data_IF_951967160885
#
_entry.id   IF_951967160885
#
_cell.length_a   1.000
_cell.length_b   1.000
_cell.length_c   1.000
_cell.angle_alpha   90.00
_cell.angle_beta   90.00
_cell.angle_gamma   90.00
#
_symmetry.space_group_name_H-M   'P 1'
#
loop_
_entity.id
_entity.type
_entity.pdbx_description
1 polymer ?
#
# COMPACT_ATOMS: atom_id res chain seq x y z
N UNK A 1 18.38 5.28 -23.43
CA UNK A 1 18.99 3.55 -23.30
C UNK A 1 20.56 3.50 -22.59
N UNK A 2 20.52 2.93 -21.98
CA UNK A 2 21.92 2.45 -21.54
C UNK A 2 22.52 0.77 -21.53
N UNK A 3 23.28 0.08 -21.44
CA UNK A 3 23.92 -0.96 -21.94
C UNK A 3 24.96 -1.31 -21.38
N UNK A 4 25.37 -2.31 -20.52
CA UNK A 4 26.44 -3.14 -20.27
C UNK A 4 26.94 -4.45 -20.58
N UNK A 5 28.26 -4.68 -21.38
CA UNK A 5 27.81 -5.93 -22.01
C UNK A 5 29.20 -6.20 -20.74
N UNK A 6 29.01 -7.58 -20.50
CA UNK A 6 28.80 -8.18 -19.02
C UNK A 6 30.43 -8.65 -19.35
N UNK A 7 30.88 -9.44 -20.70
CA UNK A 7 32.14 -9.45 -21.17
C UNK A 7 33.66 -8.87 -20.94
N UNK A 8 32.94 -7.73 -21.89
CA UNK A 8 34.38 -6.38 -21.91
C UNK A 8 34.02 -5.55 -21.13
N UNK A 9 32.82 -5.57 -20.07
CA UNK A 9 32.42 -4.47 -19.24
C UNK A 9 32.83 -3.09 -19.61
N UNK A 10 32.27 -2.72 -21.08
CA UNK A 10 32.38 -1.64 -21.41
C UNK A 10 30.70 -1.20 -21.35
N UNK A 11 30.36 -0.02 -21.18
CA UNK A 11 29.18 0.90 -21.43
C UNK A 11 29.28 1.36 -22.11
N UNK A 12 28.15 1.42 -23.35
CA UNK A 12 27.44 1.63 -24.62
C UNK A 12 25.96 2.56 -24.30
N UNK A 13 25.61 3.56 -24.96
CA UNK A 13 24.43 3.89 -25.31
C UNK A 13 23.82 3.73 -26.83
N UNK A 14 24.83 2.88 -27.27
CA UNK A 14 24.48 2.37 -29.07
C UNK A 14 23.60 1.25 -29.13
N UNK A 15 22.79 0.71 -29.41
CA UNK A 15 22.46 -0.81 -29.78
C UNK A 15 22.80 -1.37 -30.95
N UNK A 16 23.81 -0.60 -31.99
CA UNK A 16 24.36 -1.35 -33.05
C UNK A 16 25.50 -2.08 -32.77
N UNK A 17 25.63 -1.48 -31.06
CA UNK A 17 27.06 -1.94 -31.00
C UNK A 17 27.09 -3.27 -30.47
N UNK A 18 25.62 -4.27 -29.75
CA UNK A 18 25.37 -4.97 -29.19
C UNK A 18 25.04 -6.10 -30.12
N UNK A 19 25.84 -7.77 -30.27
CA UNK A 19 25.79 -8.69 -30.33
C UNK A 19 24.88 -9.42 -29.88
N UNK A 20 23.22 -9.49 -29.76
CA UNK A 20 22.38 -10.35 -28.94
C UNK A 20 22.85 -12.02 -28.77
N UNK A 21 24.27 -12.42 -29.68
CA UNK A 21 23.92 -14.11 -29.91
C UNK A 21 24.98 -14.01 -29.23
N UNK A 22 26.32 -13.25 -29.37
CA UNK A 22 27.23 -13.78 -28.86
C UNK A 22 28.06 -13.17 -27.26
N UNK A 23 27.38 -12.16 -26.98
CA UNK A 23 27.54 -10.99 -25.82
C UNK A 23 26.17 -11.05 -24.75
N UNK A 24 26.89 -11.07 -23.93
CA UNK A 24 25.98 -10.99 -21.93
C UNK A 24 25.53 -9.27 -22.07
N UNK A 25 24.50 -9.32 -22.08
CA UNK A 25 24.35 -7.25 -22.10
C UNK A 25 22.93 -7.61 -20.91
N UNK A 26 23.01 -6.05 -19.90
CA UNK A 26 22.56 -5.75 -19.44
C UNK A 26 22.20 -4.75 -19.81
N UNK A 27 20.63 -4.20 -20.25
CA UNK A 27 20.08 -3.26 -20.97
C UNK A 27 18.64 -2.25 -20.16
N UNK A 28 19.16 -1.37 -19.95
CA UNK A 28 18.05 -0.42 -19.39
C UNK A 28 17.56 0.35 -20.33
N UNK A 29 16.36 0.61 -20.80
CA UNK A 29 15.62 1.17 -21.50
C UNK A 29 14.15 1.88 -21.79
N UNK A 30 13.94 3.03 -22.06
CA UNK A 30 12.63 3.55 -22.74
C UNK A 30 11.58 2.26 -23.24
N UNK A 31 10.25 2.64 -23.02
CA UNK A 31 9.51 1.99 -23.91
C UNK A 31 9.67 1.96 -25.87
N UNK A 32 9.98 2.85 -26.14
CA UNK A 32 10.12 4.07 -26.92
C UNK A 32 11.21 3.26 -27.40
N UNK A 33 12.30 3.08 -27.33
CA UNK A 33 13.86 2.55 -27.61
C UNK A 33 13.84 1.26 -28.00
N UNK A 34 12.84 -0.05 -27.53
CA UNK A 34 11.92 -1.12 -27.80
C UNK A 34 12.57 -1.51 -29.32
N UNK A 35 11.80 -0.47 -30.25
CA UNK A 35 11.61 -0.41 -31.81
C UNK A 35 13.28 -0.25 -32.53
N UNK A 36 14.14 -0.54 -31.43
CA UNK A 36 15.56 -0.76 -32.75
C UNK A 36 15.69 -1.70 -32.23
N UNK A 37 15.51 -2.60 -31.52
CA UNK A 37 15.99 -3.77 -31.14
C UNK A 37 15.03 -5.31 -31.26
N UNK A 38 13.54 -4.65 -30.93
CA UNK A 38 12.61 -5.90 -31.00
C UNK A 38 12.57 -7.07 -32.11
N UNK A 39 13.15 -6.83 -33.71
CA UNK A 39 13.27 -8.01 -34.14
C UNK A 39 14.41 -8.54 -33.86
N UNK A 40 15.63 -8.10 -33.01
CA UNK A 40 17.12 -8.62 -32.96
C UNK A 40 16.52 -10.06 -31.76
N UNK A 41 15.45 -9.77 -30.92
CA UNK A 41 15.11 -10.55 -30.30
C UNK A 41 13.74 -11.28 -30.31
N UNK A 42 13.46 -11.48 -31.25
CA UNK A 42 12.45 -12.22 -32.20
C UNK A 42 11.02 -11.75 -30.85
N UNK A 43 11.20 -10.40 -30.76
CA UNK A 43 9.84 -10.32 -29.64
C UNK A 43 8.51 -10.42 -30.25
N UNK A 44 7.77 -10.84 -29.81
CA UNK A 44 6.27 -11.18 -30.05
C UNK A 44 5.62 -9.78 -30.27
N UNK A 45 4.48 -9.69 -31.54
CA UNK A 45 3.87 -8.73 -31.28
C UNK A 45 2.99 -8.07 -30.21
N UNK A 46 2.68 -8.83 -29.73
CA UNK A 46 1.33 -8.98 -28.53
C UNK A 46 2.38 -8.57 -27.10
N UNK A 47 3.53 -8.84 -27.21
CA UNK A 47 4.26 -8.27 -25.59
C UNK A 47 5.08 -6.78 -26.26
N UNK A 48 5.27 -6.82 -27.67
CA UNK A 48 5.45 -5.23 -27.68
C UNK A 48 4.62 -4.34 -27.64
N UNK A 49 3.52 -4.45 -27.66
CA UNK A 49 2.17 -3.48 -27.55
C UNK A 49 1.79 -3.48 -25.93
N UNK A 50 1.94 -4.46 -25.27
CA UNK A 50 2.11 -4.20 -23.67
C UNK A 50 3.36 -3.42 -23.16
N UNK A 51 4.65 -3.75 -23.69
CA UNK A 51 5.44 -3.02 -23.27
C UNK A 51 5.72 -1.30 -23.76
N UNK A 52 4.72 -0.93 -24.29
CA UNK A 52 4.13 0.33 -24.82
C UNK A 52 3.27 1.07 -24.12
N UNK A 53 1.73 0.28 -24.21
CA UNK A 53 0.64 0.79 -23.48
C UNK A 53 0.85 0.75 -21.72
N UNK A 54 1.67 0.18 -20.76
CA UNK A 54 1.52 0.85 -19.75
C UNK A 54 0.68 0.19 -19.18
N UNK A 55 -0.37 -0.95 -19.02
CA UNK A 55 -1.50 -1.31 -18.95
C UNK A 55 -2.00 -1.77 -17.76
N UNK A 56 -0.70 -1.87 -16.64
CA UNK A 56 -0.77 -2.19 -15.18
C UNK A 56 -0.90 -3.77 -15.11
N UNK A 57 -1.40 -4.79 -16.27
CA UNK A 57 -1.43 -6.15 -16.11
C UNK A 57 0.29 -6.83 -15.83
N UNK A 58 -0.15 -7.45 -14.85
CA UNK A 58 1.36 -8.64 -14.28
C UNK A 58 0.81 -9.60 -15.09
N UNK A 59 2.30 -10.06 -15.90
CA UNK A 59 2.52 -11.31 -16.68
C UNK A 59 3.43 -11.59 -16.50
N UNK A 60 3.35 -13.29 -16.76
CA UNK A 60 4.77 -14.26 -17.04
C UNK A 60 4.70 -15.25 -17.95
N UNK A 61 5.64 -14.82 -18.50
CA UNK A 61 5.63 -15.53 -19.74
C UNK A 61 6.99 -16.34 -19.82
N UNK A 62 6.90 -17.41 -20.54
CA UNK A 62 8.21 -18.29 -20.75
C UNK A 62 8.05 -18.54 -22.07
N UNK A 63 9.05 -17.78 -22.98
CA UNK A 63 9.22 -18.26 -24.23
C UNK A 63 10.48 -19.01 -24.68
N UNK A 64 10.29 -19.38 -25.93
CA UNK A 64 11.57 -20.20 -26.53
C UNK A 64 12.76 -19.52 -26.47
N UNK A 65 13.01 -18.42 -26.51
CA UNK A 65 14.18 -16.96 -26.34
C UNK A 65 14.71 -16.60 -24.92
N UNK A 66 12.91 -16.25 -24.21
CA UNK A 66 13.39 -15.30 -23.35
C UNK A 66 12.03 -15.37 -22.48
N UNK A 67 12.16 -15.05 -21.19
CA UNK A 67 11.10 -15.25 -20.09
C UNK A 67 11.28 -13.62 -19.94
N UNK A 68 10.00 -13.44 -19.94
CA UNK A 68 9.33 -12.47 -20.17
C UNK A 68 8.40 -12.26 -19.28
N UNK A 69 8.25 -10.44 -18.26
CA UNK A 69 7.59 -10.71 -16.95
C UNK A 69 7.27 -8.95 -16.82
N UNK A 70 6.18 -8.68 -16.17
CA UNK A 70 5.57 -7.63 -16.04
C UNK A 70 5.54 -7.61 -14.77
N UNK A 71 6.19 -6.19 -14.10
CA UNK A 71 5.64 -6.30 -12.47
C UNK A 71 5.84 -4.69 -12.22
N UNK A 72 4.64 -4.90 -11.09
CA UNK A 72 4.47 -3.12 -10.86
C UNK A 72 5.09 -3.05 -9.46
N UNK A 73 5.84 -1.77 -9.51
CA UNK A 73 6.46 -1.18 -8.59
C UNK A 73 4.94 0.13 -8.07
N UNK A 74 5.02 0.30 -6.79
CA UNK A 74 4.22 0.92 -6.09
C UNK A 74 5.16 2.14 -5.46
N UNK A 75 4.62 3.64 -5.48
CA UNK A 75 5.13 4.44 -4.89
C UNK A 75 4.51 5.23 -4.20
N UNK A 76 4.32 6.10 -3.05
CA UNK A 76 3.63 6.94 -2.54
C UNK A 76 4.18 8.18 -2.38
N UNK A 77 3.43 9.20 -2.91
CA UNK A 77 4.27 11.14 -3.16
C UNK A 77 3.68 11.34 -1.91
N UNK A 78 4.59 12.29 -1.93
CA UNK A 78 4.54 13.07 -0.42
C UNK A 78 2.90 13.94 -0.38
N UNK A 79 2.60 13.84 -1.15
CA UNK A 79 0.68 14.12 -0.83
C UNK A 79 -0.02 12.86 -0.39
N UNK A 80 0.43 12.13 -0.15
CA UNK A 80 -0.17 10.63 0.22
C UNK A 80 -1.04 9.97 -0.88
N UNK A 81 -0.73 10.20 -2.40
CA UNK A 81 -1.08 9.41 -3.36
C UNK A 81 -0.32 8.40 -3.82
N UNK A 82 -0.51 7.24 -4.34
CA UNK A 82 0.26 6.33 -4.57
C UNK A 82 -0.04 6.10 -5.98
N UNK A 83 1.25 5.81 -6.63
CA UNK A 83 1.67 5.84 -8.11
C UNK A 83 1.58 4.46 -8.63
N UNK A 84 1.27 3.32 -9.46
CA UNK A 84 1.81 2.65 -10.13
C UNK A 84 3.11 2.83 -11.36
N UNK A 85 3.60 2.14 -11.15
CA UNK A 85 4.77 2.16 -12.28
C UNK A 85 5.23 0.35 -12.55
N UNK A 86 5.19 0.72 -13.70
CA UNK A 86 5.22 -0.54 -14.84
C UNK A 86 7.15 -0.77 -15.08
N UNK A 87 7.25 -1.91 -14.75
CA UNK A 87 8.23 -2.49 -15.17
C UNK A 87 8.23 -4.06 -16.15
N UNK A 88 8.83 -3.75 -17.26
CA UNK A 88 8.90 -4.60 -18.24
C UNK A 88 10.21 -5.55 -18.05
N UNK A 89 10.51 -6.81 -17.74
CA UNK A 89 11.87 -7.34 -17.66
C UNK A 89 11.55 -8.97 -18.61
N UNK A 90 12.96 -8.80 -19.57
CA UNK A 90 13.30 -9.82 -20.79
C UNK A 90 14.26 -10.78 -19.90
N UNK A 91 14.52 -11.77 -19.52
CA UNK A 91 15.04 -12.02 -19.48
C UNK A 91 16.05 -13.80 -19.93
N UNK A 92 16.90 -13.72 -20.61
CA UNK A 92 17.17 -15.00 -21.78
C UNK A 92 18.59 -15.29 -21.20
N UNK A 93 18.69 -16.40 -21.41
CA UNK A 93 20.69 -16.76 -21.27
C UNK A 93 21.99 -15.95 -21.56
N UNK A 94 21.43 -15.04 -22.18
CA UNK A 94 22.43 -13.87 -22.23
C UNK A 94 22.13 -12.04 -22.76
N UNK A 95 21.06 -11.98 -21.89
CA UNK A 95 20.65 -10.55 -22.03
C UNK A 95 19.51 -10.84 -20.84
N UNK A 96 19.79 -9.23 -20.01
CA UNK A 96 18.62 -9.03 -19.37
C UNK A 96 18.39 -7.39 -19.60
N UNK A 97 16.73 -7.33 -19.91
CA UNK A 97 16.38 -5.86 -20.55
C UNK A 97 15.38 -5.68 -19.97
N UNK A 98 15.78 -4.29 -19.11
CA UNK A 98 14.79 -3.70 -17.93
C UNK A 98 14.40 -2.61 -19.16
N UNK A 99 12.91 -2.67 -19.06
CA UNK A 99 11.81 -1.70 -19.80
C UNK A 99 11.22 -0.90 -18.72
N UNK A 100 11.44 0.61 -18.53
CA UNK A 100 10.67 1.20 -18.05
C UNK A 100 10.85 2.82 -18.09
N UNK A 101 10.19 3.44 -18.10
CA UNK A 101 9.89 4.98 -17.82
C UNK A 101 11.10 5.82 -16.90
N UNK A 102 11.46 6.42 -17.25
CA UNK A 102 12.61 7.31 -16.96
C UNK A 102 11.60 8.02 -15.77
N UNK A 103 10.63 8.38 -15.53
CA UNK A 103 9.70 9.06 -14.49
C UNK A 103 9.56 8.13 -13.22
N UNK A 104 10.11 6.85 -13.69
CA UNK A 104 10.05 5.28 -12.73
C UNK A 104 11.32 6.21 -11.49
N UNK A 105 10.27 5.67 -9.78
CA UNK A 105 11.28 6.03 -8.56
C UNK A 105 11.93 5.55 -8.83
N UNK A 106 12.22 4.32 -9.29
CA UNK A 106 13.64 2.86 -9.08
C UNK A 106 14.66 3.46 -10.01
N UNK A 107 14.08 4.07 -11.34
CA UNK A 107 14.95 4.07 -12.60
C UNK A 107 16.21 4.39 -12.18
N UNK A 108 17.06 5.44 -11.38
CA UNK A 108 18.04 5.40 -11.16
C UNK A 108 18.94 4.77 -10.40
N UNK A 109 18.57 4.18 -9.40
CA UNK A 109 18.68 2.49 -8.29
C UNK A 109 19.27 1.64 -9.83
N UNK A 110 18.18 1.44 -10.37
CA UNK A 110 18.32 0.24 -11.52
C UNK A 110 19.11 0.36 -12.61
N UNK A 111 19.29 1.57 -12.85
CA UNK A 111 20.30 2.05 -14.00
C UNK A 111 22.13 1.97 -13.07
N UNK A 112 22.12 2.25 -11.62
CA UNK A 112 23.20 2.56 -11.11
C UNK A 112 23.77 1.07 -10.91
N UNK A 113 22.93 -0.14 -11.23
CA UNK A 113 23.43 -1.44 -11.25
C UNK A 113 24.86 -1.67 -12.44
N UNK A 114 24.31 -1.20 -14.02
CA UNK A 114 25.17 -0.83 -14.44
C UNK A 114 26.77 -0.26 -14.71
N UNK A 115 26.90 0.23 -13.34
CA UNK A 115 28.51 0.96 -12.68
C UNK A 115 28.88 0.38 -11.87
N UNK A 116 28.12 -0.18 -10.68
CA UNK A 116 28.46 -1.19 -9.91
C UNK A 116 29.28 -2.53 -10.62
N UNK A 117 30.53 -2.52 -9.99
CA UNK A 117 32.10 -3.85 -10.09
C UNK A 117 31.07 -4.86 -9.50
N UNK A 118 29.89 -5.41 -10.42
CA UNK A 118 29.88 -6.97 -10.14
C UNK A 118 30.95 -7.78 -10.21
N UNK A 119 31.28 -8.84 -8.87
CA UNK A 119 32.07 -9.45 -9.06
C UNK A 119 31.86 -10.71 -9.94
N UNK A 120 32.05 -10.69 -11.16
CA UNK A 120 31.53 -11.44 -12.12
C UNK A 120 32.47 -12.66 -11.73
N UNK A 121 31.86 -13.93 -11.52
CA UNK A 121 31.75 -15.06 -11.70
C UNK A 121 32.36 -15.39 -13.01
N UNK A 122 33.35 -16.44 -13.14
CA UNK A 122 33.87 -17.20 -14.29
C UNK A 122 32.90 -17.41 -15.19
N UNK A 123 31.48 -17.52 -14.74
CA UNK A 123 30.74 -18.06 -15.64
C UNK A 123 29.12 -16.83 -15.95
N UNK A 124 29.34 -16.58 -17.44
CA UNK A 124 28.71 -15.28 -17.23
C UNK A 124 26.90 -15.24 -17.33
N UNK A 125 26.91 -16.52 -17.47
CA UNK A 125 25.19 -16.73 -17.33
C UNK A 125 25.12 -16.73 -15.90
N UNK A 126 25.43 -16.97 -15.00
CA UNK A 126 25.65 -16.80 -13.50
C UNK A 126 26.19 -15.87 -13.00
N UNK A 127 26.85 -14.52 -13.71
CA UNK A 127 26.77 -13.52 -13.42
C UNK A 127 25.59 -12.41 -13.59
N UNK A 128 24.64 -13.09 -14.51
CA UNK A 128 23.22 -12.61 -15.38
C UNK A 128 22.09 -12.79 -14.29
N UNK A 129 22.55 -13.95 -13.69
CA UNK A 129 21.17 -14.64 -12.50
C UNK A 129 21.19 -13.40 -11.95
N UNK A 130 22.87 -13.34 -10.94
CA UNK A 130 22.73 -12.41 -9.88
C UNK A 130 22.45 -11.17 -10.17
N UNK A 131 22.81 -10.70 -11.68
CA UNK A 131 22.42 -9.45 -11.66
C UNK A 131 20.88 -9.38 -11.36
N UNK A 132 20.01 -10.28 -11.91
CA UNK A 132 19.08 -10.31 -12.03
C UNK A 132 17.77 -10.36 -10.94
N UNK A 133 18.57 -11.34 -9.75
CA UNK A 133 18.58 -11.28 -8.23
C UNK A 133 18.55 -9.67 -7.84
N UNK A 134 19.42 -8.99 -8.16
CA UNK A 134 19.83 -7.76 -7.30
C UNK A 134 18.93 -6.74 -7.86
N UNK A 135 18.22 -7.01 -9.44
CA UNK A 135 17.30 -5.90 -9.87
C UNK A 135 16.16 -6.32 -8.88
N UNK A 136 15.14 -7.66 -8.24
CA UNK A 136 14.32 -8.01 -7.88
C UNK A 136 14.76 -7.37 -6.35
N UNK A 137 15.58 -7.59 -5.67
CA UNK A 137 15.52 -7.14 -4.28
C UNK A 137 15.98 -5.70 -3.54
N UNK A 138 16.03 -4.84 -5.18
CA UNK A 138 16.26 -3.72 -5.51
C UNK A 138 14.51 -3.38 -5.84
N UNK A 139 13.71 -3.65 -6.23
CA UNK A 139 12.05 -3.13 -6.47
C UNK A 139 11.53 -4.21 -5.01
N UNK A 140 11.76 -5.14 -4.43
CA UNK A 140 11.27 -5.60 -3.37
C UNK A 140 11.76 -5.01 -2.21
N UNK A 141 12.75 -4.36 -1.97
CA UNK A 141 13.29 -3.28 -1.12
C UNK A 141 12.44 -1.91 -1.26
N UNK A 142 12.83 -1.17 -2.27
CA UNK A 142 11.43 -0.29 -2.75
C UNK A 142 9.86 -0.04 -2.02
N UNK A 143 8.99 -1.14 -2.33
CA UNK A 143 7.87 -1.72 -2.06
C UNK A 143 7.70 -2.18 -0.44
N UNK A 144 9.27 -2.42 0.09
CA UNK A 144 8.70 -2.23 1.37
C UNK A 144 9.14 -0.54 2.04
N UNK A 145 9.63 -0.19 1.47
CA UNK A 145 10.34 1.32 2.21
C UNK A 145 8.85 1.82 1.74
N UNK A 146 8.11 1.64 0.44
CA UNK A 146 6.53 2.24 0.44
C UNK A 146 5.64 1.87 1.15
N UNK A 147 5.39 0.51 1.65
CA UNK A 147 4.42 0.17 2.98
C UNK A 147 4.82 0.54 4.13
N UNK A 148 6.28 1.31 4.82
CA UNK A 148 6.42 1.21 5.61
C UNK A 148 5.64 2.57 5.79
N UNK A 149 5.77 3.41 4.77
CA UNK A 149 5.04 4.96 4.97
C UNK A 149 4.28 4.53 4.57
N UNK A 150 3.16 3.76 4.51
CA UNK A 150 1.39 3.55 4.54
C UNK A 150 1.24 3.29 6.02
N UNK A 151 1.86 2.36 5.97
CA UNK A 151 1.83 2.19 7.62
C UNK A 151 2.07 3.03 8.75
N UNK A 152 3.04 4.24 8.23
CA UNK A 152 3.26 5.65 8.82
C UNK A 152 2.08 6.42 8.80
N UNK A 153 1.32 6.76 7.63
CA UNK A 153 0.27 7.50 7.33
C UNK A 153 -0.85 6.64 8.36
N UNK A 154 -1.15 5.53 8.76
CA UNK A 154 -2.10 4.51 8.96
C UNK A 154 -2.33 5.24 10.63
N UNK A 155 -0.96 5.05 11.33
CA UNK A 155 -0.96 5.55 12.76
C UNK A 155 -0.53 6.77 13.08
N UNK A 156 -0.81 7.62 12.44
CA UNK A 156 -0.91 9.37 12.25
C UNK A 156 -2.55 9.34 12.35
N UNK A 157 -2.83 8.75 11.41
CA UNK A 157 -4.76 8.87 10.98
C UNK A 157 -5.35 8.34 12.56
N UNK A 158 -4.67 7.30 12.79
CA UNK A 158 -5.16 6.91 14.48
C UNK A 158 -5.20 7.92 15.59
N UNK A 159 -3.70 8.15 15.70
CA UNK A 159 -3.63 9.02 16.50
C UNK A 159 -4.69 10.32 16.20
N UNK A 160 -4.86 11.00 14.74
CA UNK A 160 -5.75 12.04 14.86
C UNK A 160 -7.54 11.61 15.47
N UNK A 161 -7.54 10.29 15.03
CA UNK A 161 -9.27 9.89 15.54
C UNK A 161 -9.25 10.08 16.82
N UNK A 162 -8.35 9.61 17.63
CA UNK A 162 -8.47 9.38 19.11
C UNK A 162 -7.99 10.65 19.84
N UNK A 163 -7.51 11.92 18.88
CA UNK A 163 -7.51 12.84 19.58
C UNK A 163 -8.64 13.88 19.22
N UNK A 164 -9.38 13.79 18.16
CA UNK A 164 -10.75 13.75 18.34
C UNK A 164 -11.39 13.64 17.02
N UNK A 165 -12.32 13.42 16.33
CA UNK A 165 -13.21 12.93 15.43
C UNK A 165 -13.97 14.60 14.10
N UNK A 166 -13.10 14.18 12.85
CA UNK A 166 -13.82 15.37 12.04
C UNK A 166 -14.01 15.01 11.14
N UNK A 167 -15.21 15.51 10.51
CA UNK A 167 -15.68 15.41 9.49
C UNK A 167 -14.98 14.81 7.68
N UNK A 168 -13.61 15.43 7.91
CA UNK A 168 -13.03 15.23 6.74
C UNK A 168 -12.15 13.77 6.59
N UNK A 169 -12.37 13.03 8.02
CA UNK A 169 -11.35 11.77 8.13
C UNK A 169 -12.01 10.38 7.87
N UNK A 170 -13.01 10.26 7.67
CA UNK A 170 -13.77 9.45 6.76
C UNK A 170 -13.28 9.46 5.16
N UNK A 171 -13.35 10.45 4.52
CA UNK A 171 -12.18 10.77 3.42
C UNK A 171 -10.93 9.93 3.19
N UNK A 172 -10.22 10.58 4.64
CA UNK A 172 -9.05 9.94 4.61
C UNK A 172 -8.69 8.76 4.85
N UNK A 173 -9.82 8.13 5.50
CA UNK A 173 -9.94 6.36 6.24
C UNK A 173 -9.98 5.67 4.75
N UNK A 174 -11.10 6.54 4.12
CA UNK A 174 -11.83 5.73 2.55
C UNK A 174 -10.94 5.63 1.66
N UNK A 175 -9.79 6.96 1.37
CA UNK A 175 -8.75 6.73 0.50
C UNK A 175 -7.28 5.76 0.98
N UNK A 176 -6.78 5.49 2.04
CA UNK A 176 -6.12 4.74 2.81
C UNK A 176 -6.04 3.53 2.63
N UNK A 177 -7.73 3.05 3.01
CA UNK A 177 -7.54 1.62 2.68
C UNK A 177 -8.00 1.46 1.26
N UNK A 178 -7.85 2.32 0.21
CA UNK A 178 -8.09 2.11 -1.24
C UNK A 178 -6.42 1.76 -1.01
N UNK A 179 -5.69 2.40 -1.10
CA UNK A 179 -3.97 2.62 -1.27
C UNK A 179 -3.73 1.24 -0.95
N UNK A 180 -3.88 0.44 0.21
CA UNK A 180 -3.28 -0.28 0.62
C UNK A 180 -3.88 -1.88 0.53
N UNK A 181 -5.31 -1.78 -0.62
CA UNK A 181 -5.44 -2.92 -1.14
C UNK A 181 -4.98 -2.89 -2.55
N UNK A 182 -4.38 -1.62 -2.78
CA UNK A 182 -3.97 -1.21 -4.20
C UNK A 182 -2.53 -2.03 -3.97
N UNK A 183 -1.84 -1.66 -2.90
CA UNK A 183 -0.43 -2.12 -2.34
C UNK A 183 -0.65 -3.78 -2.80
N UNK A 184 -1.67 -4.73 -1.63
CA UNK A 184 -1.34 -6.23 -1.94
C UNK A 184 -1.93 -6.19 -3.21
N UNK A 185 -2.62 -5.67 -4.31
CA UNK A 185 -3.15 -6.66 -5.48
C UNK A 185 -1.76 -5.87 -6.54
N UNK A 186 -0.54 -5.12 -5.83
CA UNK A 186 0.53 -4.94 -6.97
C UNK A 186 1.46 -6.06 -6.05
N UNK A 187 1.63 -6.30 -5.13
CA UNK A 187 2.49 -7.20 -4.26
C UNK A 187 2.15 -8.95 -4.37
N UNK A 188 0.76 -9.11 -4.35
CA UNK A 188 0.49 -10.38 -5.30
C UNK A 188 1.14 -11.51 -6.00
N UNK A 189 1.22 -10.41 -7.12
CA UNK A 189 1.73 -11.38 -8.36
C UNK A 189 2.67 -11.86 -8.45
N UNK A 190 4.16 -10.99 -7.75
CA UNK A 190 5.39 -11.70 -7.39
C UNK A 190 5.51 -13.22 -6.73
N UNK A 191 4.46 -13.09 -6.07
CA UNK A 191 4.67 -14.89 -5.38
C UNK A 191 4.11 -15.62 -6.24
N UNK A 192 3.51 -15.32 -7.27
CA UNK A 192 3.03 -16.65 -8.15
C UNK A 192 4.43 -16.37 -9.32
N UNK A 193 5.24 -15.38 -9.35
CA UNK A 193 6.44 -14.78 -10.07
C UNK A 193 7.64 -16.02 -9.90
N UNK A 194 7.78 -16.06 -8.53
CA UNK A 194 8.92 -16.92 -7.94
C UNK A 194 8.80 -18.57 -8.19
N UNK A 195 7.36 -18.14 -8.06
CA UNK A 195 6.87 -20.31 -8.44
C UNK A 195 7.43 -20.72 -9.55
N UNK A 196 6.69 -19.84 -10.97
CA UNK A 196 6.74 -20.03 -11.88
C UNK A 196 8.41 -20.10 -12.51
N UNK A 197 8.81 -19.25 -12.15
CA UNK A 197 10.82 -18.99 -12.37
C UNK A 197 11.11 -20.83 -11.73
N UNK A 198 10.65 -20.86 -10.85
CA UNK A 198 11.56 -22.32 -9.39
C UNK A 198 11.26 -23.09 -10.84
N UNK A 199 10.07 -23.63 -11.36
CA UNK A 199 9.27 -24.42 -12.22
C UNK A 199 9.99 -24.21 -13.57
N UNK A 200 9.58 -23.40 -14.26
CA UNK A 200 9.58 -23.07 -15.59
C UNK A 200 11.03 -22.60 -15.83
N UNK A 201 11.21 -21.35 -15.48
CA UNK A 201 12.32 -20.96 -15.25
C UNK A 201 14.02 -21.86 -15.40
N UNK A 202 13.66 -23.02 -14.54
CA UNK A 202 15.08 -24.02 -14.61
C UNK A 202 14.96 -24.56 -15.82
N UNK A 203 14.13 -25.36 -16.02
CA UNK A 203 13.79 -26.10 -17.75
C UNK A 203 14.19 -25.24 -18.70
N UNK A 204 13.91 -23.77 -18.37
CA UNK A 204 14.37 -22.93 -19.57
C UNK A 204 16.28 -22.78 -19.96
N UNK A 205 16.11 -22.39 -18.54
CA UNK A 205 17.88 -22.34 -18.25
C UNK A 205 18.68 -23.79 -18.62
N UNK A 206 18.03 -25.21 -18.15
CA UNK A 206 18.74 -26.18 -18.43
C UNK A 206 19.06 -26.69 -19.78
N UNK A 207 17.72 -26.25 -20.49
CA UNK A 207 17.99 -26.61 -21.68
C UNK A 207 19.54 -25.65 -22.38
N UNK A 208 19.83 -24.90 -22.23
CA UNK A 208 21.10 -23.63 -22.77
C UNK A 208 22.07 -24.43 -21.92
N UNK A 209 22.44 -24.87 -21.13
CA UNK A 209 23.70 -25.21 -20.53
C UNK A 209 24.48 -26.41 -20.19
N UNK A 210 25.40 -26.93 -20.76
CA UNK A 210 26.61 -27.95 -20.98
C UNK A 210 26.37 -28.10 -19.61
N UNK A 211 26.80 -27.22 -18.53
CA UNK A 211 27.26 -27.20 -17.34
C UNK A 211 25.98 -27.50 -15.69
N UNK A 212 25.65 -28.46 -16.25
CA UNK A 212 24.17 -28.92 -16.05
C UNK A 212 23.64 -28.22 -14.05
N UNK A 213 24.31 -29.43 -13.43
CA UNK A 213 24.02 -29.10 -12.30
C UNK A 213 24.37 -28.33 -11.24
N UNK A 214 25.65 -27.62 -11.54
CA UNK A 214 26.15 -26.20 -10.99
C UNK A 214 25.11 -24.90 -10.94
N UNK A 215 24.98 -24.66 -11.88
CA UNK A 215 23.92 -23.18 -12.27
C UNK A 215 22.80 -23.52 -11.86
N UNK A 216 22.06 -25.09 -12.19
CA UNK A 216 20.84 -25.11 -11.44
C UNK A 216 20.68 -24.83 -10.14
N UNK A 217 21.87 -25.40 -9.24
CA UNK A 217 21.98 -25.35 -7.58
C UNK A 217 22.28 -23.75 -7.12
N UNK A 218 22.69 -22.91 -7.95
CA UNK A 218 23.37 -21.49 -6.97
C UNK A 218 21.89 -20.58 -7.34
N UNK A 219 21.29 -21.05 -8.39
CA UNK A 219 19.99 -20.59 -9.53
C UNK A 219 18.75 -20.54 -8.32
N UNK A 220 18.55 -21.96 -8.08
CA UNK A 220 17.98 -22.09 -7.13
C UNK A 220 18.23 -21.50 -5.51
N UNK A 221 19.11 -21.64 -4.97
CA UNK A 221 19.56 -20.84 -3.30
C UNK A 221 19.15 -18.93 -3.80
N UNK A 222 19.45 -18.73 -5.20
CA UNK A 222 18.83 -17.51 -5.32
C UNK A 222 17.56 -17.33 -5.25
N UNK A 223 16.64 -17.99 -6.07
CA UNK A 223 15.45 -17.53 -6.22
C UNK A 223 14.87 -17.90 -5.08
N UNK A 224 15.29 -18.87 -3.99
CA UNK A 224 15.01 -19.25 -2.59
C UNK A 224 15.32 -18.19 -1.58
N UNK A 225 15.80 -17.62 -1.84
CA UNK A 225 16.15 -16.45 -0.89
C UNK A 225 15.15 -14.98 -1.25
N UNK A 226 14.96 -15.00 -2.59
CA UNK A 226 14.49 -14.14 -3.09
C UNK A 226 12.43 -14.25 -2.56
N UNK A 227 12.41 -16.08 -2.60
CA UNK A 227 10.95 -15.86 -2.36
C UNK A 227 10.57 -15.80 -1.15
N UNK A 228 11.51 -16.38 0.29
CA UNK A 228 11.41 -16.04 1.36
C UNK A 228 11.09 -14.52 1.41
N UNK A 229 11.74 -13.61 0.75
CA UNK A 229 11.69 -11.79 0.64
C UNK A 229 10.36 -11.32 0.24
N UNK A 230 9.88 -12.43 -0.67
CA UNK A 230 8.43 -11.82 -1.16
C UNK A 230 7.43 -12.52 -0.70
N UNK A 231 7.20 -13.23 0.39
CA UNK A 231 6.74 -13.83 1.13
C UNK A 231 6.68 -12.86 2.29
N UNK A 232 7.45 -12.85 2.95
CA UNK A 232 7.81 -11.20 3.97
C UNK A 232 6.63 -10.47 3.38
N UNK A 233 7.01 -9.92 2.45
CA UNK A 233 6.66 -8.57 1.54
C UNK A 233 4.85 -8.60 1.56
N UNK A 234 4.41 -9.66 0.86
CA UNK A 234 3.31 -9.86 0.86
C UNK A 234 2.66 -10.66 2.20
N UNK A 235 3.19 -10.97 3.10
CA UNK A 235 2.05 -10.80 4.58
C UNK A 235 2.53 -9.51 5.50
N UNK A 236 3.32 -8.82 4.78
CA UNK A 236 3.63 -7.03 5.34
C UNK A 236 2.15 -6.14 5.02
N UNK A 237 2.16 -6.77 3.73
CA UNK A 237 1.09 -5.92 3.06
C UNK A 237 -0.01 -5.89 3.51
N UNK A 238 -0.45 -7.65 3.31
CA UNK A 238 -1.86 -7.96 4.49
C UNK A 238 -1.91 -7.55 5.54
N UNK A 239 -0.73 -7.68 6.43
CA UNK A 239 -0.94 -6.57 7.90
C UNK A 239 -1.49 -5.27 7.61
N UNK A 240 -0.49 -4.43 6.91
CA UNK A 240 -0.74 -2.96 6.54
C UNK A 240 -2.36 -2.71 6.20
N UNK A 241 -2.56 -3.79 5.09
CA UNK A 241 -4.07 -3.71 4.80
C UNK A 241 -5.37 -3.89 6.07
N UNK A 242 -5.10 -4.70 6.95
CA UNK A 242 -5.92 -5.17 8.53
C UNK A 242 -5.76 -4.12 8.42
N UNK A 243 -4.64 -3.38 9.47
CA UNK A 243 -4.30 -1.99 10.28
C UNK A 243 -5.26 -1.29 9.42
N UNK A 244 -5.35 -0.70 8.18
CA UNK A 244 -5.94 0.50 7.32
C UNK A 244 -7.11 -0.28 7.78
N UNK A 245 -7.89 -1.08 7.71
CA UNK A 245 -9.81 -1.70 7.91
C UNK A 245 -10.08 -1.71 9.48
N UNK A 246 -9.37 -1.58 10.26
CA UNK A 246 -9.22 -1.51 11.80
C UNK A 246 -9.21 0.11 12.15
N UNK A 247 -8.89 0.96 11.14
CA UNK A 247 -9.07 2.40 11.23
C UNK A 247 -10.49 2.70 11.11
N UNK A 248 -11.72 2.08 10.20
CA UNK A 248 -12.78 2.47 10.26
C UNK A 248 -13.48 2.08 11.42
N UNK A 249 -13.47 0.75 12.58
CA UNK A 249 -13.77 0.37 13.42
C UNK A 249 -13.23 1.39 14.41
N UNK A 250 -12.57 1.97 14.55
CA UNK A 250 -12.17 2.78 15.50
C UNK A 250 -12.72 4.32 15.62
N UNK A 251 -12.60 4.54 13.83
CA UNK A 251 -13.13 5.52 13.60
C UNK A 251 -15.02 5.71 14.13
N UNK A 252 -15.91 5.04 13.76
CA UNK A 252 -17.24 4.64 13.95
C UNK A 252 -17.61 4.27 15.76
N UNK A 253 -16.45 3.32 16.22
CA UNK A 253 -16.76 3.61 17.32
C UNK A 253 -16.09 5.40 18.27
N UNK A 254 -15.24 6.09 18.30
CA UNK A 254 -15.26 7.10 18.41
C UNK A 254 -16.25 7.81 18.25
N UNK A 255 -16.99 7.87 16.88
CA UNK A 255 -18.38 8.39 16.41
C UNK A 255 -19.58 8.27 17.27
N UNK A 256 -19.54 6.82 17.58
CA UNK A 256 -20.49 6.37 18.86
C UNK A 256 -20.71 6.75 19.71
N UNK A 257 -19.22 7.39 20.66
CA UNK A 257 -18.82 7.79 21.87
C UNK A 257 -19.52 9.22 22.24
N UNK A 258 -18.58 9.73 20.96
CA UNK A 258 -19.14 11.33 21.05
C UNK A 258 -20.50 11.51 21.24
N UNK A 259 -21.54 10.78 20.14
CA UNK A 259 -23.06 10.78 19.96
C UNK A 259 -23.65 10.61 21.14
N UNK A 260 -22.66 9.36 21.86
CA UNK A 260 -24.03 9.00 23.21
C UNK A 260 -23.57 9.99 23.91
N UNK A 261 -22.22 10.62 23.95
CA UNK A 261 -21.89 11.62 25.24
C UNK A 261 -22.85 13.41 25.05
N UNK A 262 -23.20 13.45 23.63
CA UNK A 262 -23.84 14.32 23.39
C UNK A 262 -25.29 14.13 24.04
N UNK A 263 -26.15 12.68 23.58
CA UNK A 263 -27.33 11.96 23.96
C UNK A 263 -27.02 12.34 25.52
N UNK A 264 -25.91 11.83 26.22
CA UNK A 264 -26.53 11.83 27.48
C UNK A 264 -26.58 13.19 27.88
N UNK A 265 -25.34 14.58 27.40
CA UNK A 265 -26.04 15.73 27.78
C UNK A 265 -27.41 16.36 27.78
N UNK A 266 -27.90 16.04 26.79
CA UNK A 266 -29.39 16.62 26.43
C UNK A 266 -30.38 15.90 27.22
N UNK A 267 -30.26 14.29 27.45
CA UNK A 267 -31.02 13.43 28.55
C UNK A 267 -31.01 14.45 29.77
N UNK A 268 -29.64 15.00 30.48
CA UNK A 268 -29.69 15.81 31.85
C UNK A 268 -30.83 16.97 31.34
N UNK A 269 -30.10 17.90 30.31
CA UNK A 269 -30.93 19.18 30.24
C UNK A 269 -32.50 19.06 30.13
N UNK A 270 -33.15 17.99 29.21
CA UNK A 270 -34.25 17.45 29.03
C UNK A 270 -35.08 17.04 30.37
N UNK A 271 -34.38 15.89 31.11
CA UNK A 271 -34.62 15.23 32.28
C UNK A 271 -35.16 16.37 33.72
N UNK A 272 -34.02 17.39 33.79
CA UNK A 272 -34.25 18.45 34.47
C UNK A 272 -34.93 19.47 33.85
N UNK A 273 -35.67 20.19 33.05
CA UNK A 273 -35.97 21.06 32.67
C UNK A 273 -37.41 20.71 32.26
N UNK A 274 -38.01 19.43 31.93
CA UNK A 274 -39.63 18.97 31.44
C UNK A 274 -39.94 19.14 33.06
N UNK A 275 -39.80 18.60 33.78
CA UNK A 275 -40.30 18.78 35.14
C UNK A 275 -40.62 19.99 35.93
N UNK A 276 -39.69 20.65 35.91
CA UNK A 276 -40.09 22.23 36.13
C UNK A 276 -40.33 22.89 35.36
N UNK A 277 -40.40 22.70 33.65
CA UNK A 277 -41.32 23.68 32.92
C UNK A 277 -42.85 23.18 32.88
N UNK A 278 -43.14 21.74 33.67
CA UNK A 278 -44.91 21.43 33.72
C UNK A 278 -45.06 22.31 35.51
N UNK A 279 -44.02 22.18 36.49
CA UNK A 279 -44.44 23.11 37.40
C UNK A 279 -44.77 24.56 37.24
N UNK A 280 -44.07 24.86 36.65
CA UNK A 280 -43.96 26.64 36.17
C UNK A 280 -45.05 26.75 34.80
N UNK A 281 -45.24 25.90 34.46
CA UNK A 281 -46.68 26.11 33.10
C UNK A 281 -47.72 25.76 34.53
N UNK A 282 -48.17 24.86 34.84
CA UNK A 282 -49.37 25.00 35.95
C UNK A 282 -49.64 25.90 36.84
N UNK A 283 -48.58 26.64 37.35
CA UNK A 283 -48.74 27.63 38.22
C UNK A 283 -48.43 29.10 37.37
N UNK A 284 -48.39 28.92 36.20
CA UNK A 284 -48.41 30.15 34.95
C UNK A 284 -50.01 30.02 34.57
N UNK A 285 -51.04 29.14 34.67
CA UNK A 285 -52.43 29.15 34.47
C UNK A 285 -53.54 29.79 35.22
N UNK A 286 -54.25 30.67 34.34
CA UNK A 286 -55.32 31.67 35.25
C UNK A 286 -56.13 30.69 35.62
N UNK A 287 -56.15 29.96 36.34
CA UNK A 287 -57.57 29.37 36.74
C UNK A 287 -58.43 30.09 37.97
N UNK A 288 -59.35 30.57 37.82
CA UNK A 288 -60.51 30.82 38.59
C UNK A 288 -60.06 30.33 40.03
N UNK A 289 -59.98 29.34 40.43
CA UNK A 289 -59.56 28.60 41.85
C UNK A 289 -58.43 27.71 42.12
N UNK A 290 -57.38 27.97 42.42
CA UNK A 290 -56.05 27.10 43.07
C UNK A 290 -56.25 27.97 44.20
N UNK A 291 -56.49 26.97 44.91
CA UNK A 291 -56.16 27.01 46.76
C UNK A 291 -55.12 27.20 47.22
N UNK A 292 -53.91 26.75 46.94
CA UNK A 292 -52.52 26.62 46.49
C UNK A 292 -52.25 28.30 46.65
N UNK A 293 -52.75 29.06 46.28
CA UNK A 293 -52.08 30.13 45.98
C UNK A 293 -52.16 31.10 47.35
N UNK A 294 -53.73 31.19 48.20
CA UNK A 294 -54.22 31.37 49.20
C UNK A 294 -52.91 31.06 50.54
N UNK A 295 -51.64 30.31 50.42
CA UNK A 295 -51.31 29.78 51.36
C UNK A 295 -49.72 31.05 51.03
N UNK A 296 -49.37 31.51 52.44
CA UNK A 296 -48.13 32.41 52.65
C UNK A 296 -46.49 31.69 52.28
N UNK A 297 -47.26 29.95 52.49
CA UNK A 297 -45.24 29.38 52.39
C UNK A 297 -45.58 28.45 50.86
N UNK A 298 -46.33 29.07 49.73
CA UNK A 298 -46.69 28.08 48.78
C UNK A 298 -45.51 28.34 47.58
N UNK A 299 -45.12 29.53 47.36
CA UNK A 299 -43.89 30.24 46.62
C UNK A 299 -42.75 30.13 46.87
N UNK A 300 -42.26 29.39 48.54
CA UNK A 300 -40.90 28.89 49.19
C UNK A 300 -40.98 27.51 48.91
N UNK A 301 -42.25 26.69 48.92
CA UNK A 301 -42.11 25.17 48.36
C UNK A 301 -42.09 24.77 47.13
N UNK A 302 -42.31 25.48 46.32
CA UNK A 302 -42.33 25.35 44.99
C UNK A 302 -41.13 25.70 44.20
N UNK A 303 -40.09 26.89 45.26
CA UNK A 303 -38.49 27.06 44.88
C UNK A 303 -37.86 25.90 45.32
N UNK A 304 -38.32 25.50 46.78
CA UNK A 304 -37.59 24.26 47.13
C UNK A 304 -37.66 22.92 46.34
N UNK A 305 -39.04 22.52 46.35
CA UNK A 305 -39.17 21.81 44.83
C UNK A 305 -38.13 21.76 43.37
N UNK A 306 -38.30 22.96 43.09
CA UNK A 306 -37.98 23.13 41.45
C UNK A 306 -35.93 22.82 41.79
N UNK A 307 -35.65 23.74 43.03
CA UNK A 307 -34.25 23.40 43.46
C UNK A 307 -33.63 21.66 43.79
N UNK A 308 -34.22 21.30 44.48
CA UNK A 308 -34.23 19.97 45.46
C UNK A 308 -33.88 18.69 43.76
N UNK A 309 -35.14 18.89 42.58
CA UNK A 309 -35.20 18.18 41.22
C UNK A 309 -33.78 18.94 40.52
N UNK A 310 -33.33 19.73 40.46
CA UNK A 310 -32.06 20.17 39.93
C UNK A 310 -30.91 19.56 40.53
N UNK A 311 -30.94 19.24 41.97
CA UNK A 311 -30.25 18.80 42.82
C UNK A 311 -29.90 17.07 42.59
N UNK A 312 -30.92 16.46 42.72
CA UNK A 312 -30.98 15.10 42.79
C UNK A 312 -30.75 15.16 41.20
N UNK A 313 -30.84 15.31 39.95
CA UNK A 313 -30.64 14.98 38.97
C UNK A 313 -29.23 15.45 38.78
N UNK A 314 -28.84 15.96 39.26
CA UNK A 314 -27.14 16.45 39.39
C UNK A 314 -26.27 15.45 40.12
N UNK A 315 -26.88 15.01 41.24
CA UNK A 315 -26.12 13.82 42.05
C UNK A 315 -26.62 12.80 41.12
N UNK A 316 -27.56 12.21 40.80
CA UNK A 316 -28.07 11.28 39.95
C UNK A 316 -26.98 11.22 38.84
N UNK A 317 -26.77 12.20 37.96
CA UNK A 317 -25.81 12.58 36.28
C UNK A 317 -24.32 12.07 37.12
N UNK A 318 -24.06 12.85 37.75
CA UNK A 318 -22.46 12.60 38.29
C UNK A 318 -22.27 11.21 38.73
N UNK A 319 -23.13 10.31 39.17
CA UNK A 319 -23.16 9.15 39.84
C UNK A 319 -22.85 8.51 39.06
N UNK A 320 -23.47 8.66 37.79
CA UNK A 320 -23.42 7.50 36.56
C UNK A 320 -22.68 7.68 35.49
N UNK A 321 -21.83 8.85 35.71
CA UNK A 321 -20.66 8.77 34.80
C UNK A 321 -21.10 10.05 33.32
N UNK A 322 -22.13 10.72 33.34
CA UNK A 322 -22.52 10.69 32.63
C UNK A 322 -22.57 12.23 32.63
N UNK A 323 -21.45 12.69 33.11
CA UNK A 323 -21.08 14.54 33.27
C UNK A 323 -19.25 14.23 33.42
#
# INVERSE_FOLDING_TARGET
>A
MHILNLKTKQISKNINEVNFNEDYNFIVCNPWELKFFKDKINLDRSTYKDCLSFDDQVRVEVLDEYIYFTLNNFHIIEDGTLTLEEINIFLSEKYIILILRKKNSIFEKLKSLINETFYYKSNLTLSLLILYSSILRIIIRSQFENLEKVEEIILQLEDQIINGVDDHMSAKISSIRGISRTCVKAIRPLTYYIDTLLKDGMEFFAKYNNHGLYLEEEYRKLLEGLDLSIDKLYTFSLSTRELSDKLLDIYTSMVSEKTNNLINKLTFFTGTAVPISIITGVYGMNFKYMPELNYVYSYPIIIFIIVSIMVVAFIMFKKNKFL
#
